data_IF_008107959405
#
_entry.id   IF_008107959405
#
_cell.length_a   1.000
_cell.length_b   1.000
_cell.length_c   1.000
_cell.angle_alpha   90.00
_cell.angle_beta   90.00
_cell.angle_gamma   90.00
#
_symmetry.space_group_name_H-M   'P 1'
#
loop_
_entity.id
_entity.type
_entity.pdbx_description
1 polymer ?
#
# COMPACT_ATOMS: atom_id res chain seq x y z
N UNK A 1 16.03 -4.77 -25.91
CA UNK A 1 16.02 -6.04 -25.44
C UNK A 1 14.32 -5.93 -25.35
N UNK A 2 13.63 -6.44 -25.16
CA UNK A 2 12.42 -7.19 -24.63
C UNK A 2 12.33 -6.35 -23.11
N UNK A 3 11.56 -5.11 -23.01
CA UNK A 3 11.56 -4.72 -21.21
C UNK A 3 12.55 -3.39 -21.02
N UNK A 4 13.66 -3.36 -21.96
CA UNK A 4 14.44 -2.45 -21.75
C UNK A 4 13.93 -0.74 -21.95
N UNK A 5 14.29 0.24 -20.84
CA UNK A 5 13.73 1.36 -20.73
C UNK A 5 15.33 1.98 -21.05
N UNK A 6 15.87 2.30 -22.39
CA UNK A 6 16.97 2.89 -22.45
C UNK A 6 17.01 4.67 -22.33
N UNK A 7 15.69 5.06 -22.19
CA UNK A 7 16.08 6.57 -21.72
C UNK A 7 15.09 6.63 -20.02
N UNK A 8 15.30 6.01 -19.84
CA UNK A 8 15.65 6.14 -17.70
C UNK A 8 14.68 6.82 -17.28
N UNK A 9 13.24 6.98 -18.19
CA UNK A 9 12.44 7.86 -16.83
C UNK A 9 11.31 6.94 -15.77
N UNK A 10 12.23 7.09 -14.97
CA UNK A 10 11.32 6.12 -14.43
C UNK A 10 9.75 6.26 -13.88
N UNK A 11 8.56 5.61 -14.41
CA UNK A 11 7.71 6.09 -14.25
C UNK A 11 6.36 4.99 -13.14
N UNK A 12 7.64 3.63 -12.80
CA UNK A 12 6.92 2.75 -12.27
C UNK A 12 6.45 2.93 -10.85
N UNK A 13 4.89 3.13 -10.46
CA UNK A 13 4.62 2.95 -9.11
C UNK A 13 4.83 1.61 -8.53
N UNK A 14 5.97 1.07 -8.62
CA UNK A 14 5.96 -0.32 -8.15
C UNK A 14 5.54 -0.68 -6.61
N UNK A 15 5.83 0.81 -5.73
CA UNK A 15 5.94 0.79 -4.38
C UNK A 15 5.55 1.93 -3.95
N UNK A 16 4.26 2.39 -3.37
CA UNK A 16 4.05 3.17 -2.54
C UNK A 16 4.80 3.36 -1.17
N UNK A 17 5.44 4.73 -0.99
CA UNK A 17 6.54 5.16 -0.03
C UNK A 17 6.07 6.76 0.12
N UNK A 18 5.95 7.29 1.47
CA UNK A 18 5.16 8.41 1.66
C UNK A 18 7.26 9.20 2.13
N UNK A 19 7.28 9.96 1.71
CA UNK A 19 9.14 10.51 1.92
C UNK A 19 8.75 11.84 2.57
N UNK A 20 9.11 12.20 3.65
CA UNK A 20 9.30 13.36 4.49
C UNK A 20 9.32 14.45 3.99
N UNK A 21 10.35 14.53 2.75
CA UNK A 21 10.46 16.02 1.98
C UNK A 21 9.34 16.00 1.02
N UNK A 22 8.12 14.93 1.20
CA UNK A 22 7.51 14.67 -0.06
C UNK A 22 5.58 15.32 0.56
N UNK A 23 5.69 15.39 1.72
CA UNK A 23 4.68 15.89 2.72
C UNK A 23 3.32 16.80 2.38
N UNK A 24 3.58 17.24 1.17
CA UNK A 24 2.36 18.04 0.11
C UNK A 24 1.77 17.19 -0.93
N UNK A 25 2.92 16.38 -1.20
CA UNK A 25 2.34 15.39 -2.85
C UNK A 25 1.68 14.06 -2.00
N UNK A 26 1.29 14.09 -0.66
CA UNK A 26 0.52 12.35 0.20
C UNK A 26 -0.41 12.95 1.05
N UNK A 27 -0.07 14.14 2.01
CA UNK A 27 -0.89 14.64 2.73
C UNK A 27 -0.25 14.09 4.20
N UNK A 28 0.94 14.38 4.30
CA UNK A 28 1.74 14.02 5.24
C UNK A 28 1.52 12.69 6.20
N UNK A 29 1.91 12.29 6.96
CA UNK A 29 2.20 10.78 7.82
C UNK A 29 1.31 10.70 8.70
N UNK A 30 0.48 9.68 8.71
CA UNK A 30 -0.57 9.48 10.02
C UNK A 30 -0.16 8.41 10.81
N UNK A 31 1.02 7.91 10.69
CA UNK A 31 2.17 7.15 11.89
C UNK A 31 3.05 8.35 12.05
N UNK A 32 4.22 7.49 12.04
CA UNK A 32 5.55 8.60 12.39
C UNK A 32 6.78 8.01 10.89
N UNK A 33 7.51 9.26 10.93
CA UNK A 33 8.87 8.85 10.00
C UNK A 33 10.12 8.25 10.64
N UNK A 34 10.35 7.16 10.24
CA UNK A 34 12.00 6.77 10.50
C UNK A 34 12.35 6.75 9.18
N UNK A 35 14.08 7.33 9.35
CA UNK A 35 15.02 7.95 8.54
C UNK A 35 14.27 8.18 6.96
N UNK A 36 13.27 9.08 7.71
CA UNK A 36 12.58 9.85 6.37
C UNK A 36 11.55 9.66 5.78
N UNK A 37 11.20 8.00 6.15
CA UNK A 37 10.15 7.21 5.69
C UNK A 37 8.78 7.21 6.53
N UNK A 38 7.83 7.21 5.57
CA UNK A 38 6.68 7.33 6.69
C UNK A 38 6.73 5.44 7.26
N UNK A 39 5.83 5.37 8.20
CA UNK A 39 5.40 4.05 8.83
C UNK A 39 4.04 4.61 8.95
N UNK A 40 3.67 3.91 7.85
CA UNK A 40 2.12 3.90 8.15
C UNK A 40 0.93 3.94 9.18
N UNK A 41 0.50 4.99 9.52
CA UNK A 41 -0.91 4.87 10.37
C UNK A 41 -2.14 4.42 9.87
N UNK A 42 -3.34 4.49 10.71
CA UNK A 42 -4.65 4.41 10.33
C UNK A 42 -4.94 5.34 9.41
N UNK A 43 -4.76 6.76 9.60
CA UNK A 43 -4.79 8.06 8.74
C UNK A 43 -4.38 7.42 7.32
N UNK A 44 -3.28 6.91 7.63
CA UNK A 44 -3.47 6.32 5.89
C UNK A 44 -3.63 5.52 4.81
N UNK A 45 -4.75 5.03 5.49
CA UNK A 45 -5.49 3.69 4.72
C UNK A 45 -6.17 3.94 3.47
N UNK A 46 -6.75 5.44 3.44
CA UNK A 46 -7.29 5.94 2.38
C UNK A 46 -6.25 6.61 0.70
N UNK A 47 -5.08 6.82 1.84
CA UNK A 47 -4.30 6.69 0.81
C UNK A 47 -3.13 5.54 -0.10
N UNK A 48 -3.32 4.38 0.93
CA UNK A 48 -2.58 3.52 0.55
C UNK A 48 -3.79 2.22 -0.34
N UNK A 49 -5.07 2.41 0.22
CA UNK A 49 -6.22 1.89 -1.05
C UNK A 49 -6.22 2.35 -2.26
N UNK A 50 -6.18 3.95 -2.63
CA UNK A 50 -6.08 4.62 -3.78
C UNK A 50 -4.80 4.51 -4.34
N UNK A 51 -3.87 4.00 -3.96
CA UNK A 51 -2.64 3.99 -4.58
C UNK A 51 -2.79 2.63 -6.05
N UNK A 52 -2.15 2.96 -6.82
CA UNK A 52 -1.88 2.24 -8.02
C UNK A 52 -0.68 1.90 -7.95
N UNK A 53 0.27 1.79 -7.10
CA UNK A 53 1.42 0.71 -6.61
C UNK A 53 0.84 -0.64 -6.33
N UNK A 54 1.85 -2.13 -6.52
CA UNK A 54 1.66 -3.26 -5.90
C UNK A 54 1.64 -3.16 -4.68
N UNK A 55 2.99 -3.01 -4.31
CA UNK A 55 3.40 -2.76 -2.35
C UNK A 55 3.38 -1.71 -2.09
N UNK A 56 3.37 -1.59 -0.62
CA UNK A 56 3.68 -0.44 0.08
C UNK A 56 4.85 -0.09 1.47
N UNK A 57 5.57 0.56 1.80
CA UNK A 57 6.45 0.68 2.49
C UNK A 57 6.55 1.73 3.53
N UNK A 58 6.45 1.73 4.89
CA UNK A 58 7.09 0.62 5.72
C UNK A 58 5.57 0.54 6.34
N UNK A 59 5.23 -0.59 7.14
CA UNK A 59 4.74 -1.10 7.82
C UNK A 59 5.07 -1.55 9.52
N UNK A 60 3.94 -1.03 10.69
CA UNK A 60 4.55 -1.67 11.95
C UNK A 60 3.79 -2.41 12.66
N UNK A 61 3.83 -3.78 13.04
CA UNK A 61 2.68 -4.26 13.57
C UNK A 61 2.51 -3.59 14.98
N UNK A 62 3.51 -3.38 15.86
CA UNK A 62 3.79 -2.84 16.98
C UNK A 62 2.76 -1.79 17.45
N UNK A 63 3.28 -0.78 16.20
CA UNK A 63 2.89 0.58 16.84
C UNK A 63 1.13 0.48 16.44
N UNK A 64 0.91 0.32 15.09
CA UNK A 64 0.00 0.56 13.79
C UNK A 64 -1.02 -0.95 13.63
N UNK A 65 -1.38 -2.01 14.32
CA UNK A 65 -1.88 -2.92 13.90
C UNK A 65 -3.01 -3.22 12.54
N UNK A 66 -3.56 -2.00 13.29
CA UNK A 66 -4.98 -2.01 12.59
C UNK A 66 -4.84 -1.91 11.02
N UNK A 67 -4.09 -0.74 11.03
CA UNK A 67 -3.62 -0.15 9.53
C UNK A 67 -3.18 -1.51 8.52
N UNK A 68 -2.85 -2.36 9.13
CA UNK A 68 -2.02 -3.83 8.56
C UNK A 68 -3.60 -4.98 8.33
N UNK A 69 -4.70 -4.72 9.55
CA UNK A 69 -5.49 -5.57 9.72
C UNK A 69 -6.35 -5.46 8.84
N UNK A 70 -7.19 -3.78 8.51
CA UNK A 70 -8.11 -3.09 7.56
C UNK A 70 -7.59 -2.87 6.27
N UNK A 71 -6.31 -3.29 5.87
CA UNK A 71 -5.43 -3.31 4.76
C UNK A 71 -5.87 -4.69 4.04
N UNK A 72 -5.65 -5.70 4.96
CA UNK A 72 -5.58 -7.40 4.55
C UNK A 72 -7.23 -7.09 4.53
N UNK A 73 -7.93 -6.64 5.25
CA UNK A 73 -9.78 -7.33 4.91
C UNK A 73 -9.92 -7.22 3.81
N UNK A 74 -9.71 -5.23 3.38
CA UNK A 74 -9.92 -4.78 2.42
C UNK A 74 -9.60 -5.17 1.13
N UNK A 75 -8.59 -6.02 0.76
CA UNK A 75 -8.03 -6.72 -0.20
C UNK A 75 -8.23 -7.96 -0.19
N UNK A 76 -8.77 -8.89 0.64
CA UNK A 76 -9.19 -10.10 0.49
C UNK A 76 -10.91 -10.31 0.05
N UNK A 77 -11.28 -9.01 0.85
CA UNK A 77 -12.46 -8.66 0.69
C UNK A 77 -12.80 -7.76 -1.12
N UNK A 78 -12.11 -7.09 -1.52
CA UNK A 78 -11.85 -6.64 -3.14
C UNK A 78 -11.88 -8.18 -3.87
N UNK A 79 -10.58 -8.91 -3.26
CA UNK A 79 -10.02 -10.20 -4.40
C UNK A 79 -11.43 -11.32 -4.61
N UNK A 80 -11.79 -11.71 -3.26
CA UNK A 80 -13.13 -12.28 -3.26
C UNK A 80 -14.00 -12.06 -4.18
N UNK A 81 -14.52 -10.84 -4.12
CA UNK A 81 -15.71 -10.56 -5.04
C UNK A 81 -14.94 -10.15 -6.39
N UNK A 82 -13.48 -10.41 -6.56
CA UNK A 82 -13.38 -10.24 -8.28
C UNK A 82 -12.94 -11.68 -8.75
N UNK A 83 -13.25 -12.92 -7.57
CA UNK A 83 -12.84 -14.40 -8.59
C UNK A 83 -13.77 -14.71 -9.37
N UNK A 84 -13.22 -15.51 -10.41
CA UNK A 84 -13.29 -15.75 -11.55
C UNK A 84 -14.14 -17.42 -11.22
N UNK A 85 -13.97 -18.00 -10.39
CA UNK A 85 -14.02 -18.98 -9.35
C UNK A 85 -14.70 -19.29 -8.22
N UNK A 86 -15.81 -20.36 -8.41
CA UNK A 86 -16.06 -20.46 -6.68
C UNK A 86 -15.57 -20.15 -6.19
N UNK A 87 -16.09 -19.40 -5.14
CA UNK A 87 -15.38 -19.21 -3.72
C UNK A 87 -15.52 -20.63 -3.06
N UNK A 88 -14.63 -20.81 -2.21
CA UNK A 88 -14.44 -21.94 -1.07
C UNK A 88 -15.02 -21.16 -0.32
N UNK A 89 -16.16 -21.66 0.91
CA UNK A 89 -16.31 -21.33 2.48
C UNK A 89 -15.16 -21.04 3.09
N UNK A 90 -14.34 -21.56 3.16
CA UNK A 90 -12.73 -21.75 4.06
C UNK A 90 -12.09 -20.70 3.52
N UNK A 91 -12.62 -19.44 2.18
CA UNK A 91 -11.40 -18.35 2.38
C UNK A 91 -11.93 -17.28 2.92
N UNK A 92 -13.50 -17.48 3.52
CA UNK A 92 -13.96 -15.86 4.56
C UNK A 92 -13.48 -15.82 5.53
N UNK A 93 -12.20 -17.04 6.15
CA UNK A 93 -11.97 -17.27 7.61
C UNK A 93 -10.80 -17.22 7.58
#
# INVERSE_FOLDING_TARGET
VPGSMPNASWAGDLRAVKWFDMEDKHGGCHGHYVHGICIYGNGDLKWLINSSSLFANKFELTAYPLTVECLELRLRERTLNQSEIAIQPSWYF
#
